data_IF_549195757050
#
_entry.id   IF_549195757050
#
_cell.length_a   1.000
_cell.length_b   1.000
_cell.length_c   1.000
_cell.angle_alpha   90.00
_cell.angle_beta   90.00
_cell.angle_gamma   90.00
#
_symmetry.space_group_name_H-M   'P 1'
#
loop_
_entity.id
_entity.type
_entity.pdbx_description
1 polymer ?
#
# COMPACT_ATOMS: atom_id res chain seq x y z
N UNK A 1 9.54 0.87 14.91
CA UNK A 1 9.80 1.58 16.25
C UNK A 1 10.45 3.06 15.50
N UNK A 2 11.42 3.47 14.94
CA UNK A 2 12.40 4.15 15.01
C UNK A 2 11.27 5.25 13.80
N UNK A 3 10.24 4.79 12.87
CA UNK A 3 9.66 5.83 12.10
C UNK A 3 8.88 6.19 12.77
N UNK A 4 7.99 5.50 13.86
CA UNK A 4 6.96 6.38 14.49
C UNK A 4 8.17 7.12 15.35
N UNK A 5 8.69 7.46 16.06
CA UNK A 5 9.96 8.18 16.67
C UNK A 5 9.98 9.61 15.88
N UNK A 6 10.35 9.23 14.95
CA UNK A 6 10.83 10.31 13.71
C UNK A 6 9.20 10.97 13.38
N UNK A 7 8.01 10.17 13.13
CA UNK A 7 6.63 10.64 12.39
C UNK A 7 6.50 11.64 13.61
N UNK A 8 6.50 11.29 14.98
CA UNK A 8 6.29 12.95 16.40
C UNK A 8 7.14 13.48 16.41
N UNK A 9 8.10 13.15 15.62
CA UNK A 9 9.16 14.44 15.80
C UNK A 9 9.00 15.59 14.57
N UNK A 10 8.69 15.00 13.74
CA UNK A 10 8.31 15.67 12.59
C UNK A 10 6.68 16.18 12.21
N UNK A 11 5.52 16.09 13.21
CA UNK A 11 4.57 16.42 13.95
C UNK A 11 3.17 16.23 12.77
N UNK A 12 3.89 14.62 11.93
CA UNK A 12 3.03 13.54 11.42
C UNK A 12 2.20 13.04 12.51
N UNK A 13 0.68 13.20 12.41
CA UNK A 13 -0.36 11.96 13.31
C UNK A 13 -0.28 10.42 12.37
N UNK A 14 0.48 9.99 13.24
CA UNK A 14 0.81 8.38 13.57
C UNK A 14 0.50 8.25 14.94
N UNK A 15 0.29 6.31 15.26
CA UNK A 15 0.52 5.66 16.52
C UNK A 15 1.73 5.78 16.77
N UNK A 16 1.57 6.14 17.92
CA UNK A 16 2.92 6.45 19.23
C UNK A 16 3.20 5.15 19.60
N UNK A 17 3.93 4.85 20.40
CA UNK A 17 4.45 3.52 21.18
C UNK A 17 4.13 3.68 22.57
N UNK A 18 3.99 2.92 23.32
CA UNK A 18 3.39 2.33 24.54
C UNK A 18 4.99 2.78 25.45
N UNK A 19 3.87 3.39 26.74
CA UNK A 19 5.36 3.90 27.29
C UNK A 19 5.97 2.44 28.33
N UNK A 20 6.78 1.56 27.50
CA UNK A 20 7.42 0.41 27.68
C UNK A 20 8.98 0.38 27.47
N UNK A 21 9.95 0.21 28.20
CA UNK A 21 11.38 0.52 28.27
C UNK A 21 12.20 -0.52 28.63
N UNK A 22 13.16 -1.75 28.12
CA UNK A 22 13.03 -1.37 26.45
C UNK A 22 12.10 -1.86 25.40
N UNK A 23 11.92 -1.62 24.49
CA UNK A 23 11.51 -2.17 23.21
C UNK A 23 12.04 -2.40 21.96
N UNK A 24 12.47 -3.65 21.44
CA UNK A 24 11.15 -4.46 21.12
C UNK A 24 11.01 -4.91 22.35
N UNK A 25 10.17 -5.73 23.05
CA UNK A 25 10.23 -6.54 24.25
C UNK A 25 10.67 -8.47 23.09
N UNK A 26 11.87 -8.78 23.66
CA UNK A 26 12.26 -10.08 23.06
C UNK A 26 11.54 -11.56 23.88
N UNK A 27 10.53 -12.33 23.38
CA UNK A 27 10.06 -12.68 24.10
C UNK A 27 10.35 -14.57 23.44
N UNK A 28 11.15 -15.24 23.86
CA UNK A 28 12.04 -16.34 23.11
C UNK A 28 12.66 -15.79 22.03
N UNK A 29 12.36 -15.70 20.80
CA UNK A 29 12.98 -15.65 19.72
C UNK A 29 12.23 -14.37 18.63
N UNK A 30 11.01 -14.16 19.36
CA UNK A 30 10.14 -13.49 19.06
C UNK A 30 9.99 -11.74 19.36
N UNK A 31 10.17 -10.90 18.06
CA UNK A 31 9.99 -9.40 18.94
C UNK A 31 8.81 -8.56 19.18
N UNK A 32 8.30 -8.25 20.82
CA UNK A 32 7.19 -7.76 20.52
C UNK A 32 7.29 -6.03 20.72
N UNK A 33 6.32 -5.29 20.00
CA UNK A 33 6.31 -3.81 19.76
C UNK A 33 4.69 -3.88 20.55
N UNK A 34 5.09 -2.68 21.97
CA UNK A 34 3.81 -2.36 22.14
C UNK A 34 3.39 -0.74 22.11
N UNK A 35 2.35 -0.54 21.37
CA UNK A 35 1.65 0.92 21.10
C UNK A 35 0.85 1.09 21.82
N UNK A 36 0.66 2.39 21.74
CA UNK A 36 -0.04 3.40 23.07
C UNK A 36 -1.42 2.56 22.36
N UNK A 37 -2.67 2.56 22.75
CA UNK A 37 -3.86 2.43 22.04
C UNK A 37 -4.67 3.00 21.83
N UNK A 38 -5.60 3.74 20.75
CA UNK A 38 -6.08 4.64 20.40
C UNK A 38 -7.63 5.11 21.12
N UNK A 39 -7.76 5.88 21.36
CA UNK A 39 -9.53 6.19 21.46
C UNK A 39 -10.23 5.38 20.76
N UNK A 40 -11.19 5.44 20.98
CA UNK A 40 -12.39 4.62 19.84
C UNK A 40 -12.16 5.61 18.47
N UNK A 41 -12.28 4.53 17.28
CA UNK A 41 -11.96 5.06 16.39
C UNK A 41 -12.86 4.03 14.92
N UNK A 42 -12.78 4.90 14.09
CA UNK A 42 -12.83 4.43 12.93
C UNK A 42 -12.10 4.55 11.59
N UNK A 43 -12.26 3.68 10.38
CA UNK A 43 -11.62 3.50 9.24
C UNK A 43 -11.67 5.24 8.87
N UNK A 44 -10.77 5.67 8.44
CA UNK A 44 -10.53 7.30 7.53
C UNK A 44 -11.27 7.44 6.23
N UNK A 45 -11.57 8.15 6.17
CA UNK A 45 -11.78 8.73 4.75
C UNK A 45 -10.81 8.30 3.50
N UNK A 46 -11.01 8.82 2.15
CA UNK A 46 -10.09 8.99 1.33
C UNK A 46 -9.26 10.57 1.51
N UNK A 47 -9.91 11.68 2.07
CA UNK A 47 -9.63 12.97 2.32
C UNK A 47 -8.64 13.23 3.59
N UNK A 48 -8.45 12.13 4.54
CA UNK A 48 -7.83 11.72 5.64
C UNK A 48 -6.31 11.53 5.17
N UNK A 49 -6.40 10.07 4.58
CA UNK A 49 -5.50 10.16 3.65
C UNK A 49 -4.69 10.52 2.81
N UNK A 50 -5.14 11.69 2.19
CA UNK A 50 -4.75 12.64 1.17
C UNK A 50 -4.14 13.92 1.93
N UNK A 51 -4.54 14.09 2.94
CA UNK A 51 -4.31 15.47 3.97
C UNK A 51 -2.88 14.40 4.72
N UNK A 52 -3.08 13.21 5.54
CA UNK A 52 -1.84 12.73 5.93
C UNK A 52 -0.48 12.36 4.99
N UNK A 53 -0.72 12.12 4.00
CA UNK A 53 0.19 11.46 2.82
C UNK A 53 0.59 13.13 2.47
N UNK A 54 0.38 13.94 2.30
CA UNK A 54 0.76 15.36 1.69
C UNK A 54 1.40 15.93 2.98
N UNK A 55 1.28 15.60 3.88
CA UNK A 55 2.11 16.03 4.73
C UNK A 55 3.48 15.51 5.17
N UNK A 56 3.20 14.14 4.72
CA UNK A 56 4.20 13.12 5.11
C UNK A 56 5.54 13.32 4.03
N UNK A 57 4.74 13.63 2.88
CA UNK A 57 5.70 13.91 1.45
C UNK A 57 6.38 15.30 1.42
N UNK A 58 5.78 15.85 1.98
CA UNK A 58 6.50 17.55 2.09
C UNK A 58 7.60 17.29 3.31
N UNK A 59 7.88 16.23 4.23
CA UNK A 59 8.86 16.36 4.99
C UNK A 59 10.05 16.07 4.12
N UNK A 60 11.59 16.76 4.91
CA UNK A 60 12.72 15.79 4.34
C UNK A 60 12.90 14.76 4.56
N UNK A 61 13.47 13.82 3.82
CA UNK A 61 13.65 12.30 4.32
C UNK A 61 14.96 12.69 5.12
N UNK A 62 14.32 11.75 6.38
CA UNK A 62 15.47 11.63 7.18
C UNK A 62 16.73 10.79 6.94
N UNK A 63 17.88 11.23 6.96
CA UNK A 63 19.10 10.94 6.33
C UNK A 63 19.75 9.59 7.68
N UNK A 64 19.22 9.43 9.06
CA UNK A 64 19.75 8.63 9.94
C UNK A 64 18.50 7.35 9.94
N UNK A 65 17.91 7.30 9.70
CA UNK A 65 16.79 6.28 9.67
C UNK A 65 17.19 5.54 9.00
N UNK A 66 17.58 5.55 7.47
CA UNK A 66 18.00 4.72 6.94
C UNK A 66 16.80 3.54 6.22
N UNK A 67 16.40 4.59 5.51
CA UNK A 67 14.60 3.77 5.09
C UNK A 67 15.34 3.37 3.71
N UNK A 68 14.61 2.25 3.60
CA UNK A 68 14.88 1.33 2.12
C UNK A 68 14.36 2.05 0.93
N UNK A 69 14.77 1.91 -0.08
CA UNK A 69 14.42 2.68 -1.15
C UNK A 69 12.91 1.44 -1.57
N UNK A 70 11.98 2.28 -2.14
CA UNK A 70 10.49 1.51 -2.54
C UNK A 70 11.38 0.43 -3.65
N UNK A 71 11.25 -0.76 -3.28
CA UNK A 71 10.75 -1.90 -3.91
C UNK A 71 9.63 -2.61 -3.86
N UNK A 72 8.78 -2.35 -5.19
CA UNK A 72 7.09 -2.53 -5.16
C UNK A 72 7.35 -4.21 -5.57
N UNK A 73 8.60 -5.15 -6.24
CA UNK A 73 8.46 -6.55 -6.20
C UNK A 73 9.42 -7.28 -4.81
N UNK A 74 9.47 -6.38 -4.16
CA UNK A 74 10.49 -7.26 -2.78
C UNK A 74 9.37 -8.53 -2.54
N UNK A 75 9.90 -9.60 -2.40
CA UNK A 75 9.58 -10.95 -1.73
C UNK A 75 8.11 -11.78 -2.56
N UNK A 76 8.17 -10.70 -3.99
CA UNK A 76 7.18 -11.47 -4.72
C UNK A 76 7.13 -12.56 -5.94
N UNK A 77 8.51 -13.16 -6.26
CA UNK A 77 8.46 -14.23 -6.65
C UNK A 77 8.57 -15.53 -6.06
N UNK A 78 9.37 -15.07 -4.53
CA UNK A 78 9.27 -16.32 -4.01
C UNK A 78 8.00 -16.69 -3.40
N UNK A 79 7.03 -15.51 -2.74
CA UNK A 79 5.43 -16.25 -2.21
C UNK A 79 4.96 -16.96 -3.22
N UNK A 80 5.19 -16.34 -4.62
CA UNK A 80 4.44 -16.38 -5.85
C UNK A 80 5.09 -18.48 -5.88
N UNK A 81 5.46 -18.65 -5.89
CA UNK A 81 7.08 -19.96 -6.26
C UNK A 81 6.22 -20.66 -5.20
N UNK A 82 6.73 -20.29 -3.53
CA UNK A 82 5.49 -21.17 -2.83
C UNK A 82 4.65 -21.69 -2.75
N UNK A 83 3.29 -20.79 -3.38
CA UNK A 83 1.87 -21.04 -3.59
C UNK A 83 2.08 -22.47 -3.96
N UNK A 84 0.54 -22.85 -3.36
CA UNK A 84 0.05 -23.68 -3.64
C UNK A 84 -1.90 -24.03 -4.34
N UNK A 85 -2.22 -22.74 -4.23
CA UNK A 85 -3.11 -22.18 -4.54
C UNK A 85 -3.63 -22.03 -6.14
N UNK A 86 -2.52 -21.89 -6.69
CA UNK A 86 -2.63 -21.20 -8.35
C UNK A 86 -1.82 -22.72 -9.00
N UNK A 87 -2.05 -23.06 -10.12
CA UNK A 87 -1.67 -23.31 -11.35
C UNK A 87 -0.19 -23.40 -11.88
N UNK A 88 0.61 -24.02 -12.52
CA UNK A 88 1.91 -24.02 -13.07
C UNK A 88 1.35 -22.98 -13.86
N UNK A 89 0.55 -22.54 -15.10
CA UNK A 89 0.19 -21.64 -16.06
C UNK A 89 -0.13 -20.49 -14.97
N UNK A 90 -0.64 -20.41 -13.64
CA UNK A 90 -0.88 -18.74 -13.62
C UNK A 90 0.50 -18.41 -12.78
N UNK A 91 1.39 -19.79 -12.38
CA UNK A 91 2.52 -18.93 -11.90
C UNK A 91 3.38 -18.57 -12.87
N UNK A 92 3.80 -19.17 -13.86
CA UNK A 92 4.27 -18.97 -15.25
C UNK A 92 4.09 -17.26 -15.60
N UNK A 93 2.73 -17.44 -15.46
CA UNK A 93 2.46 -16.11 -15.93
C UNK A 93 2.61 -14.69 -15.07
N UNK A 94 2.57 -15.23 -13.85
CA UNK A 94 2.89 -14.13 -12.70
C UNK A 94 4.11 -13.90 -12.76
N UNK A 95 5.49 -14.68 -12.69
CA UNK A 95 6.61 -14.74 -12.68
C UNK A 95 7.18 -14.08 -14.18
N UNK A 96 6.54 -14.09 -15.14
CA UNK A 96 6.81 -13.18 -16.00
C UNK A 96 6.25 -11.71 -16.16
N UNK A 97 5.17 -11.89 -15.58
CA UNK A 97 4.69 -10.05 -15.45
C UNK A 97 5.10 -9.19 -14.52
N UNK A 98 6.39 -10.15 -13.79
CA UNK A 98 7.04 -9.23 -12.53
C UNK A 98 8.20 -8.71 -13.22
N UNK A 99 8.60 -9.91 -13.68
CA UNK A 99 10.14 -9.65 -14.46
C UNK A 99 9.98 -8.62 -15.80
N UNK A 100 8.77 -8.57 -16.95
CA UNK A 100 8.29 -7.63 -17.61
C UNK A 100 8.25 -6.18 -16.65
N UNK A 101 7.03 -5.94 -15.23
CA UNK A 101 6.67 -4.82 -15.08
C UNK A 101 8.48 -4.63 -13.81
N UNK A 102 9.33 -5.37 -13.80
CA UNK A 102 10.58 -4.91 -13.37
C UNK A 102 11.54 -4.08 -14.00
N UNK A 103 11.78 -4.27 -15.36
CA UNK A 103 12.41 -3.57 -16.80
C UNK A 103 11.56 -2.52 -16.67
N UNK A 104 10.12 -2.53 -16.90
CA UNK A 104 8.99 -1.52 -17.17
C UNK A 104 9.61 0.03 -16.03
N UNK A 105 9.75 -0.47 -14.44
CA UNK A 105 9.93 -0.02 -13.39
C UNK A 105 11.71 1.08 -13.98
N UNK A 106 12.60 0.51 -14.56
CA UNK A 106 13.53 0.84 -14.76
C UNK A 106 13.52 2.43 -15.39
N UNK A 107 12.33 2.13 -16.02
CA UNK A 107 12.45 2.85 -17.13
C UNK A 107 11.06 3.83 -17.15
N UNK A 108 10.65 4.24 -15.64
CA UNK A 108 9.61 5.01 -15.14
C UNK A 108 9.94 6.64 -15.28
N UNK A 109 9.09 7.27 -15.74
CA UNK A 109 9.69 8.57 -16.22
C UNK A 109 9.59 9.54 -15.07
N UNK A 110 9.93 10.78 -14.78
CA UNK A 110 10.04 11.44 -13.77
C UNK A 110 8.50 12.06 -13.43
N UNK A 111 8.76 11.78 -12.35
CA UNK A 111 7.12 11.88 -11.51
C UNK A 111 7.46 13.62 -10.36
N UNK A 112 6.68 13.68 -9.30
CA UNK A 112 6.99 14.27 -7.98
C UNK A 112 8.26 13.91 -7.55
N UNK A 113 9.22 14.78 -6.90
CA UNK A 113 10.47 14.75 -6.24
C UNK A 113 10.58 13.48 -5.14
N UNK A 114 11.01 12.59 -5.17
CA UNK A 114 11.29 11.33 -4.16
C UNK A 114 11.28 12.04 -3.15
N UNK A 115 10.49 11.54 -1.81
CA UNK A 115 9.93 11.64 -0.59
C UNK A 115 9.97 10.23 0.34
N UNK A 116 9.68 10.29 1.45
CA UNK A 116 9.61 8.91 2.46
C UNK A 116 8.06 9.35 2.18
N UNK A 117 7.82 7.72 1.80
CA UNK A 117 6.24 7.27 0.94
C UNK A 117 5.70 6.45 2.58
N UNK A 118 4.82 6.21 2.70
CA UNK A 118 4.24 5.18 3.92
C UNK A 118 4.42 3.90 2.90
N UNK A 119 4.40 3.43 1.66
CA UNK A 119 4.49 2.53 1.01
C UNK A 119 3.18 1.79 1.11
N UNK A 120 1.88 1.98 1.29
CA UNK A 120 0.29 1.32 1.70
C UNK A 120 -0.08 2.01 2.39
N UNK A 121 -0.96 3.09 1.80
CA UNK A 121 -1.52 4.79 2.06
C UNK A 121 -2.85 3.99 1.44
N UNK A 122 -3.89 3.23 2.61
CA UNK A 122 -4.95 3.12 1.93
C UNK A 122 -6.32 3.37 3.41
N UNK A 123 -7.37 3.75 3.08
CA UNK A 123 -8.57 4.05 4.41
C UNK A 123 -8.30 3.30 5.52
N UNK A 124 -7.80 1.70 5.41
CA UNK A 124 -7.84 1.12 6.88
C UNK A 124 -6.43 0.92 7.94
N UNK A 125 -5.10 1.95 6.68
CA UNK A 125 -4.03 2.50 7.55
C UNK A 125 -3.98 3.35 7.68
N UNK A 126 -5.56 3.72 7.73
CA UNK A 126 -5.84 5.92 8.68
C UNK A 126 -7.28 5.47 10.27
N UNK A 127 -6.67 5.67 10.89
CA UNK A 127 -7.71 5.51 12.35
C UNK A 127 -8.11 7.03 11.92
N UNK A 128 -9.63 7.39 12.42
CA UNK A 128 -10.27 8.65 12.74
C UNK A 128 -10.65 8.57 13.75
N UNK A 129 -10.03 9.31 15.14
CA UNK A 129 -10.89 9.22 15.97
C UNK A 129 -12.50 10.17 16.28
N UNK A 130 -12.88 9.59 17.16
CA UNK A 130 -14.16 11.01 17.70
C UNK A 130 -14.34 12.13 17.56
N UNK A 131 -13.11 12.78 17.88
CA UNK A 131 -12.77 14.52 17.47
C UNK A 131 -12.42 14.28 15.86
N UNK A 132 -12.48 13.99 15.32
CA UNK A 132 -12.35 13.65 13.71
C UNK A 132 -10.21 13.71 13.41
N UNK A 133 -9.64 13.59 15.05
CA UNK A 133 -8.44 13.17 14.85
C UNK A 133 -8.06 12.20 13.68
N UNK A 134 -7.32 12.27 12.18
CA UNK A 134 -6.56 11.19 11.70
C UNK A 134 -5.26 10.90 12.06
N UNK A 135 -4.88 10.04 11.64
CA UNK A 135 -3.66 9.17 12.11
C UNK A 135 -3.09 7.81 11.39
N UNK A 136 -2.02 7.86 11.02
CA UNK A 136 -1.43 6.66 10.17
C UNK A 136 -0.98 5.62 11.05
N UNK A 137 -1.42 4.79 10.53
CA UNK A 137 -1.20 2.68 11.26
C UNK A 137 0.02 2.61 9.93
N UNK A 138 0.45 1.07 10.34
CA UNK A 138 1.19 0.11 9.91
C UNK A 138 2.13 1.05 9.21
N UNK A 139 3.38 1.01 10.24
CA UNK A 139 4.26 2.04 9.50
C UNK A 139 5.49 0.73 9.14
N UNK A 140 5.09 -0.21 8.71
CA UNK A 140 6.32 -1.21 7.86
C UNK A 140 6.91 -1.39 7.01
N UNK A 141 6.08 -0.30 5.87
CA UNK A 141 6.42 -0.41 4.36
C UNK A 141 6.90 0.87 4.18
N UNK A 142 7.10 1.87 5.44
CA UNK A 142 7.46 3.39 4.89
C UNK A 142 8.77 2.80 4.16
N UNK A 143 9.57 3.48 3.39
CA UNK A 143 10.36 3.98 2.07
C UNK A 143 10.33 5.08 1.77
N UNK A 144 11.51 5.13 1.15
CA UNK A 144 11.79 6.30 0.29
C UNK A 144 11.44 6.03 -1.07
N UNK A 145 10.69 7.13 -1.90
CA UNK A 145 10.47 6.30 -3.16
C UNK A 145 9.39 7.56 -3.84
N UNK A 146 8.95 7.74 -4.82
CA UNK A 146 8.11 8.33 -5.79
C UNK A 146 6.47 8.30 -4.95
N UNK A 147 6.20 9.64 -4.77
CA UNK A 147 4.84 10.18 -3.93
C UNK A 147 4.13 9.03 -4.72
N UNK A 148 3.98 9.00 -6.17
CA UNK A 148 2.88 8.35 -6.78
C UNK A 148 2.38 6.96 -6.28
N UNK A 149 3.50 6.07 -5.87
CA UNK A 149 3.40 5.01 -4.92
C UNK A 149 1.90 4.90 -4.03
N UNK A 150 1.69 5.92 -3.34
CA UNK A 150 0.75 5.88 -2.51
C UNK A 150 -0.29 6.31 -3.28
N UNK A 151 -0.15 7.67 -3.77
CA UNK A 151 -1.65 8.13 -4.66
C UNK A 151 -2.25 6.97 -5.59
N UNK A 152 -1.39 6.22 -5.93
CA UNK A 152 -2.43 4.93 -7.00
C UNK A 152 -2.84 3.86 -6.67
N UNK A 153 -2.68 4.00 -4.82
CA UNK A 153 -3.43 2.91 -4.26
C UNK A 153 -4.85 3.65 -3.95
N UNK A 154 -4.98 5.03 -4.01
CA UNK A 154 -6.24 5.36 -4.29
C UNK A 154 -7.21 6.03 -5.50
N UNK A 155 -6.13 5.95 -6.48
CA UNK A 155 -6.76 5.70 -7.71
C UNK A 155 -7.17 4.27 -8.72
N UNK A 156 -6.91 3.56 -7.94
CA UNK A 156 -6.93 2.53 -8.29
C UNK A 156 -8.10 1.89 -8.28
N UNK A 157 -8.72 2.08 -6.33
CA UNK A 157 -9.91 2.08 -6.30
C UNK A 157 -11.39 2.45 -7.44
N UNK A 158 -11.09 3.89 -7.59
CA UNK A 158 -11.72 4.24 -8.60
C UNK A 158 -11.80 3.58 -10.10
N UNK A 159 -10.16 3.12 -10.62
CA UNK A 159 -10.45 2.93 -12.03
C UNK A 159 -10.18 1.72 -12.43
N UNK A 160 -9.92 0.64 -11.16
CA UNK A 160 -9.70 -0.34 -11.80
C UNK A 160 -10.81 -1.14 -10.79
N UNK A 161 -11.31 -1.00 -10.20
CA UNK A 161 -12.37 -1.75 -9.11
C UNK A 161 -13.65 -1.18 -8.95
N UNK A 162 -13.47 0.32 -8.98
CA UNK A 162 -15.16 1.18 -8.39
C UNK A 162 -15.38 0.74 -7.43
N UNK A 163 -14.64 0.71 -6.33
CA UNK A 163 -14.69 0.50 -4.79
C UNK A 163 -14.63 1.99 -4.19
N UNK A 164 -14.44 3.10 -4.94
CA UNK A 164 -15.16 4.95 -4.34
C UNK A 164 -15.82 5.23 -5.92
N UNK A 165 -16.13 5.98 -5.53
CA UNK A 165 -16.90 7.17 -6.29
C UNK A 165 -16.40 8.21 -6.81
N UNK A 166 -16.58 9.11 -7.61
CA UNK A 166 -15.98 9.64 -8.76
C UNK A 166 -15.66 10.94 -8.12
N UNK A 167 -16.63 11.29 -6.78
CA UNK A 167 -17.01 12.57 -5.97
C UNK A 167 -15.87 12.34 -4.49
N UNK A 168 -15.36 11.56 -4.12
CA UNK A 168 -14.93 10.91 -3.73
C UNK A 168 -13.14 10.89 -3.55
N UNK A 169 -12.90 10.75 -5.07
CA UNK A 169 -11.49 10.67 -5.59
C UNK A 169 -11.49 11.91 -6.06
N UNK A 170 -12.47 12.88 -6.55
CA UNK A 170 -12.21 14.10 -6.80
C UNK A 170 -11.60 15.09 -5.59
N UNK A 171 -12.46 14.94 -4.22
CA UNK A 171 -11.85 15.35 -3.14
C UNK A 171 -11.09 14.79 -2.55
N UNK A 172 -10.50 13.54 -2.77
CA UNK A 172 -8.77 13.13 -2.39
C UNK A 172 -7.61 14.47 -3.43
N UNK A 173 -8.25 14.25 -4.48
CA UNK A 173 -6.78 14.82 -5.56
C UNK A 173 -7.03 16.45 -5.13
N UNK A 174 -8.23 17.00 -4.89
CA UNK A 174 -8.75 18.54 -3.94
C UNK A 174 -7.67 18.65 -3.03
N UNK A 175 -7.87 17.91 -2.26
CA UNK A 175 -6.66 17.72 -0.74
C UNK A 175 -5.66 17.62 -1.09
N UNK A 176 -4.88 16.41 -1.61
CA UNK A 176 -3.61 16.34 -2.14
C UNK A 176 -2.75 16.98 -3.24
N UNK A 177 -3.66 17.68 -3.82
CA UNK A 177 -3.26 18.98 -4.74
C UNK A 177 -2.47 18.17 -6.49
N UNK A 178 -2.33 16.87 -6.78
CA UNK A 178 -2.08 16.29 -7.57
C UNK A 178 -3.10 14.98 -8.14
N UNK A 179 -3.40 15.02 -9.47
CA UNK A 179 -4.12 13.80 -10.17
C UNK A 179 -2.98 13.23 -10.43
N UNK A 180 -2.44 11.87 -10.00
CA UNK A 180 -1.47 10.83 -10.49
C UNK A 180 -2.29 9.91 -11.78
N UNK A 181 -3.47 10.19 -11.98
CA UNK A 181 -3.66 9.32 -13.29
C UNK A 181 -3.56 9.98 -14.44
N UNK A 182 -3.12 11.57 -14.40
CA UNK A 182 -2.67 12.10 -15.87
C UNK A 182 -0.93 11.85 -15.68
N UNK A 183 -0.42 11.46 -14.91
CA UNK A 183 1.11 11.15 -15.12
C UNK A 183 1.61 9.76 -15.98
N UNK A 184 2.41 9.78 -16.65
CA UNK A 184 2.75 8.98 -17.92
C UNK A 184 3.51 7.65 -17.11
N UNK A 185 3.87 7.17 -16.00
CA UNK A 185 4.10 6.43 -15.15
C UNK A 185 2.97 5.24 -14.28
N UNK A 186 1.59 6.94 -14.37
CA UNK A 186 0.21 5.70 -13.96
C UNK A 186 -0.12 4.82 -14.17
N UNK A 187 -0.18 4.28 -15.17
CA UNK A 187 -0.14 2.84 -15.76
C UNK A 187 0.57 1.71 -15.50
N UNK A 188 2.00 1.96 -14.63
CA UNK A 188 2.92 0.76 -14.83
C UNK A 188 2.82 1.16 -13.44
N UNK A 189 2.14 1.95 -12.38
CA UNK A 189 2.26 1.89 -11.18
C UNK A 189 1.12 1.14 -10.35
N UNK A 190 0.01 1.56 -11.60
CA UNK A 190 -1.30 0.67 -11.21
C UNK A 190 -1.64 -0.89 -11.36
N UNK A 191 -0.39 -1.15 -12.80
CA UNK A 191 -0.16 -2.83 -12.74
C UNK A 191 0.40 -3.07 -11.69
N UNK A 192 1.29 -2.82 -11.28
CA UNK A 192 2.59 -3.59 -10.22
C UNK A 192 1.73 -3.69 -8.90
N UNK A 193 0.43 -2.17 -8.89
CA UNK A 193 0.24 -2.07 -7.53
C UNK A 193 -1.37 -3.61 -7.72
N UNK A 194 -1.88 -3.57 -8.56
CA UNK A 194 -2.66 -4.87 -8.69
C UNK A 194 -2.03 -5.92 -8.46
N UNK A 195 -1.18 -6.28 -8.96
CA UNK A 195 -0.78 -7.66 -9.12
C UNK A 195 -0.03 -8.02 -7.78
N UNK A 196 0.38 -6.94 -7.12
CA UNK A 196 0.28 -6.99 -5.36
C UNK A 196 -0.68 -6.98 -4.53
N UNK A 197 -1.88 -6.72 -5.26
CA UNK A 197 -2.75 -6.84 -4.32
C UNK A 197 -3.66 -8.58 -4.95
N UNK A 198 -3.52 -8.71 -6.30
CA UNK A 198 -3.51 -10.43 -6.42
C UNK A 198 -2.87 -11.39 -5.54
N UNK A 199 -1.32 -11.04 -5.90
CA UNK A 199 -0.22 -12.02 -5.42
C UNK A 199 -1.13 -12.39 -3.49
N UNK A 200 -0.96 -11.28 -3.10
CA UNK A 200 -1.38 -11.28 -1.72
C UNK A 200 -2.73 -12.12 -1.17
N UNK A 201 -3.70 -11.99 -2.44
CA UNK A 201 -5.05 -12.83 -2.13
C UNK A 201 -4.36 -13.88 -2.34
N UNK A 202 -3.80 -14.55 -2.65
CA UNK A 202 -3.40 -15.86 -3.56
C UNK A 202 -2.48 -16.38 -2.09
N UNK A 203 -1.31 -15.29 -1.50
CA UNK A 203 -1.15 -16.22 -0.12
C UNK A 203 -2.24 -16.12 1.22
N UNK A 204 -2.69 -14.83 0.98
CA UNK A 204 -4.36 -15.40 2.39
C UNK A 204 -4.88 -16.69 1.56
N UNK A 205 -5.42 -16.93 0.68
CA UNK A 205 -5.95 -18.23 0.39
C UNK A 205 -5.34 -19.66 0.91
N UNK A 206 -4.03 -19.53 0.38
CA UNK A 206 -3.09 -20.47 0.99
C UNK A 206 -3.15 -20.80 2.81
N UNK A 207 -4.03 -20.09 3.62
CA UNK A 207 -4.05 -20.41 4.55
C UNK A 207 -5.75 -20.02 5.01
N UNK A 208 -6.66 -19.26 4.64
CA UNK A 208 -8.06 -19.26 3.63
C UNK A 208 -8.40 -19.64 2.75
N UNK A 209 -8.64 -21.01 2.44
CA UNK A 209 -9.54 -21.44 1.44
C UNK A 209 -10.94 -20.90 0.68
N UNK A 210 -11.28 -20.30 1.36
CA UNK A 210 -12.34 -19.31 1.03
C UNK A 210 -12.19 -18.26 0.25
N UNK A 211 -10.62 -17.92 0.28
CA UNK A 211 -10.61 -16.84 -0.21
C UNK A 211 -10.01 -17.36 -1.83
N UNK A 212 -9.62 -18.72 -2.12
CA UNK A 212 -9.29 -19.34 -3.11
C UNK A 212 -9.64 -18.72 -4.54
N UNK A 213 -11.22 -18.78 -4.42
CA UNK A 213 -12.29 -18.46 -6.10
C UNK A 213 -11.48 -16.78 -6.14
N UNK A 214 -11.63 -15.75 -5.47
CA UNK A 214 -11.43 -14.08 -5.78
C UNK A 214 -9.98 -14.85 -6.08
N UNK A 215 -9.03 -15.15 -5.39
CA UNK A 215 -7.66 -14.90 -6.00
C UNK A 215 -7.54 -15.43 -6.82
N UNK A 216 -8.30 -16.61 -8.08
CA UNK A 216 -8.06 -17.13 -8.96
C UNK A 216 -9.00 -15.97 -9.97
N UNK A 217 -9.78 -15.75 -9.74
CA UNK A 217 -10.58 -14.28 -10.65
C UNK A 217 -9.97 -13.46 -10.31
N UNK A 218 -8.66 -12.73 -9.44
CA UNK A 218 -7.98 -11.75 -9.55
C UNK A 218 -6.77 -11.90 -10.53
N UNK A 219 -5.97 -12.84 -10.74
CA UNK A 219 -5.18 -13.20 -11.64
C UNK A 219 -5.72 -13.83 -12.71
N UNK A 220 -6.96 -14.23 -13.35
CA UNK A 220 -7.85 -13.92 -14.65
C UNK A 220 -7.86 -12.38 -15.27
N UNK A 221 -8.28 -11.52 -14.19
CA UNK A 221 -8.04 -10.62 -14.56
C UNK A 221 -7.46 -9.97 -14.95
N UNK A 222 -6.25 -10.04 -14.45
CA UNK A 222 -4.49 -9.47 -15.11
C UNK A 222 -4.43 -10.25 -16.13
N UNK A 223 -4.76 -11.30 -15.98
CA UNK A 223 -4.23 -12.17 -17.86
C UNK A 223 -5.18 -11.47 -18.81
N UNK A 224 -6.38 -10.58 -18.37
CA UNK A 224 -7.26 -10.29 -19.65
C UNK A 224 -8.34 -11.24 -19.96
N UNK A 225 -8.72 -12.36 -19.05
CA UNK A 225 -9.62 -13.48 -19.37
C UNK A 225 -11.16 -12.78 -18.85
N UNK A 226 -11.02 -11.82 -18.07
CA UNK A 226 -12.19 -10.91 -17.93
C UNK A 226 -12.39 -9.44 -18.32
N UNK A 227 -12.24 -9.27 -19.71
CA UNK A 227 -11.92 -8.16 -20.60
C UNK A 227 -11.53 -6.77 -19.55
N UNK A 228 -11.68 -5.62 -20.25
CA UNK A 228 -11.01 -4.78 -19.29
C UNK A 228 -11.57 -3.77 -17.82
N UNK A 229 -10.66 -3.32 -17.42
CA UNK A 229 -11.27 -2.61 -15.97
C UNK A 229 -12.63 -1.84 -16.31
N UNK A 230 -13.38 -1.82 -15.21
CA UNK A 230 -13.08 -2.05 -13.77
C UNK A 230 -13.38 -3.58 -13.63
N UNK A 231 -13.00 -4.06 -12.79
CA UNK A 231 -13.16 -5.48 -12.55
C UNK A 231 -13.83 -5.40 -11.00
N UNK A 232 -14.83 -6.64 -11.33
CA UNK A 232 -15.74 -6.48 -10.05
C UNK A 232 -14.89 -7.23 -8.24
N UNK A 233 -13.54 -7.00 -8.18
CA UNK A 233 -12.92 -7.32 -7.10
C UNK A 233 -13.80 -7.27 -6.06
N UNK A 234 -13.49 -8.47 -5.20
CA UNK A 234 -14.27 -8.15 -3.58
C UNK A 234 -13.33 -7.11 -2.74
N UNK A 235 -13.63 -5.98 -1.93
CA UNK A 235 -12.55 -5.21 -1.65
C UNK A 235 -11.54 -6.15 -0.26
N UNK A 236 -10.37 -6.77 -0.31
CA UNK A 236 -9.79 -7.24 0.76
C UNK A 236 -9.87 -6.94 2.39
N UNK A 237 -10.46 -7.34 2.96
CA UNK A 237 -10.61 -7.75 4.56
C UNK A 237 -9.40 -7.18 5.27
#
# INVERSE_FOLDING_TARGET
MRVAQWLRTAAVPSVSLAEVNPQPVVVGDIPVVFWRRLPPHQPGHVVDVARLLRQLHDLDPPTDLGLPELDPFVRLPERVSGSNVIDLARRDWILRRIDDLRVEWELLPDGLPQSVIHGDAWVGNVAVDVNGTAVLLDLERFSIGPPEWDLVSTAIKLGSFFWIRREEYKRFIDVYGSDVTYWPGYTLMRDTRELRMATFLVQRAGQDPRLTREALYRIDCLRGLHGVRPWRWTPSL
#
